data_IF_263100135076
#
_entry.id   IF_263100135076
#
_cell.length_a   1.000
_cell.length_b   1.000
_cell.length_c   1.000
_cell.angle_alpha   90.00
_cell.angle_beta   90.00
_cell.angle_gamma   90.00
#
_symmetry.space_group_name_H-M   'P 1'
#
loop_
_entity.id
_entity.type
_entity.pdbx_description
1 polymer ?
#
# COMPACT_ATOMS: atom_id res chain seq x y z
N UNK A 1 25.56 -38.04 19.10
CA UNK A 1 24.95 -37.73 18.10
C UNK A 1 23.70 -38.61 18.04
N UNK A 2 22.84 -38.21 18.23
CA UNK A 2 20.95 -38.73 17.58
C UNK A 2 19.82 -38.38 18.41
N UNK A 3 20.20 -37.49 19.54
CA UNK A 3 19.05 -36.80 20.52
C UNK A 3 18.46 -35.36 19.80
N UNK A 4 19.58 -34.71 19.53
CA UNK A 4 19.34 -33.19 19.04
C UNK A 4 18.49 -33.01 17.72
N UNK A 5 18.07 -33.91 16.52
CA UNK A 5 17.44 -33.96 15.63
C UNK A 5 15.99 -33.69 15.90
N UNK A 6 15.24 -34.87 16.43
CA UNK A 6 14.25 -35.35 16.94
C UNK A 6 13.59 -34.20 17.74
N UNK A 7 13.94 -33.32 18.12
CA UNK A 7 13.26 -32.47 19.19
C UNK A 7 12.53 -31.20 18.02
N UNK A 8 13.94 -30.82 17.08
CA UNK A 8 13.85 -29.55 16.50
C UNK A 8 12.77 -29.60 15.28
N UNK A 9 12.42 -31.20 15.11
CA UNK A 9 11.30 -31.60 13.51
C UNK A 9 9.99 -32.06 14.35
N UNK A 10 9.75 -31.81 16.12
CA UNK A 10 8.62 -32.24 16.56
C UNK A 10 8.31 -30.33 16.63
N UNK A 11 9.03 -29.39 17.07
CA UNK A 11 8.43 -27.90 17.46
C UNK A 11 8.01 -27.26 16.13
N UNK A 12 8.68 -27.93 14.82
CA UNK A 12 7.89 -27.32 13.79
C UNK A 12 6.42 -28.26 13.13
N UNK A 13 6.29 -29.49 13.43
CA UNK A 13 5.17 -29.83 13.24
C UNK A 13 4.28 -29.66 14.10
N UNK A 14 4.43 -29.06 15.31
CA UNK A 14 3.50 -28.79 15.87
C UNK A 14 2.80 -27.13 15.30
N UNK A 15 3.54 -25.99 14.92
CA UNK A 15 3.31 -25.23 14.38
C UNK A 15 1.95 -25.44 13.25
N UNK A 16 1.88 -26.81 13.01
CA UNK A 16 1.19 -27.20 11.55
C UNK A 16 -0.59 -27.68 11.98
N UNK A 17 -0.29 -27.77 13.82
CA UNK A 17 -1.37 -27.70 13.88
C UNK A 17 -2.42 -26.38 14.01
N UNK A 18 -3.42 -27.21 12.82
CA UNK A 18 -4.46 -25.86 12.26
C UNK A 18 -4.53 -24.72 13.53
N UNK A 19 -4.17 -23.80 13.45
CA UNK A 19 -5.17 -22.39 13.77
C UNK A 19 -6.50 -22.56 12.90
N UNK A 20 -7.30 -23.32 14.40
CA UNK A 20 -8.75 -23.26 13.37
C UNK A 20 -8.80 -21.39 13.07
N UNK A 21 -8.87 -21.64 11.69
CA UNK A 21 -9.80 -20.83 11.47
C UNK A 21 -11.08 -20.84 12.09
N UNK A 22 -11.59 -20.26 12.91
CA UNK A 22 -12.25 -20.18 13.70
C UNK A 22 -13.43 -19.60 13.04
N UNK A 23 -14.35 -20.80 12.01
CA UNK A 23 -15.14 -20.88 11.35
C UNK A 23 -16.36 -20.11 12.05
N UNK A 24 -16.24 -19.56 13.73
CA UNK A 24 -17.13 -19.17 14.24
C UNK A 24 -16.84 -18.16 15.30
N UNK A 25 -15.77 -17.35 14.99
CA UNK A 25 -15.14 -16.17 15.73
C UNK A 25 -16.66 -15.21 14.86
N UNK A 26 -17.51 -14.95 15.09
CA UNK A 26 -18.38 -14.18 14.43
C UNK A 26 -18.40 -13.10 13.97
N UNK A 27 -17.07 -12.56 12.84
CA UNK A 27 -17.22 -11.45 12.33
C UNK A 27 -18.25 -10.75 12.34
N UNK A 28 -18.21 -9.87 13.24
CA UNK A 28 -19.65 -8.62 13.41
C UNK A 28 -19.06 -8.08 11.70
N UNK A 29 -20.47 -8.33 11.26
CA UNK A 29 -20.90 -7.72 10.07
C UNK A 29 -20.94 -6.48 10.08
N UNK A 30 -20.16 -5.57 10.67
CA UNK A 30 -20.81 -4.08 11.46
C UNK A 30 -19.58 -4.23 11.89
N UNK A 31 -18.12 -3.82 11.58
CA UNK A 31 -17.24 -3.47 12.17
C UNK A 31 -17.09 -2.15 11.87
N UNK A 32 -17.20 -1.47 13.21
CA UNK A 32 -18.05 0.28 13.38
C UNK A 32 -16.50 0.81 12.81
N UNK A 33 -17.03 1.74 11.67
CA UNK A 33 -16.19 2.51 10.90
C UNK A 33 -16.07 3.58 12.15
N UNK A 34 -14.88 4.11 12.34
CA UNK A 34 -14.69 4.88 12.72
C UNK A 34 -15.44 6.18 12.50
N UNK A 35 -16.34 7.01 13.56
CA UNK A 35 -16.75 7.86 12.82
C UNK A 35 -15.97 9.19 12.69
N UNK A 36 -16.54 9.64 11.20
CA UNK A 36 -15.49 10.68 10.65
C UNK A 36 -15.41 12.19 11.32
N UNK A 37 -14.86 12.69 11.66
CA UNK A 37 -14.65 14.63 12.69
C UNK A 37 -15.75 14.87 12.16
N UNK A 38 -16.43 15.93 12.53
CA UNK A 38 -17.22 16.79 12.14
C UNK A 38 -16.51 17.96 11.28
N UNK A 39 -17.21 18.17 10.52
CA UNK A 39 -16.73 19.21 9.22
C UNK A 39 -15.67 18.55 8.42
N UNK A 40 -15.01 17.15 8.60
CA UNK A 40 -13.79 16.67 8.07
C UNK A 40 -14.23 16.71 7.16
N UNK A 41 -13.47 17.22 5.45
CA UNK A 41 -13.57 16.96 4.02
C UNK A 41 -12.41 16.26 3.56
N UNK A 42 -12.87 14.46 3.21
CA UNK A 42 -11.88 13.43 2.99
C UNK A 42 -11.33 13.67 1.62
N UNK A 43 -11.93 14.53 1.03
CA UNK A 43 -11.01 14.74 -0.32
C UNK A 43 -9.96 16.14 -0.61
N UNK A 44 -9.97 16.53 0.75
CA UNK A 44 -9.43 18.19 0.99
C UNK A 44 -8.02 17.77 2.15
N UNK A 45 -8.95 17.02 3.03
CA UNK A 45 -7.31 16.76 4.39
C UNK A 45 -6.36 16.20 3.45
N UNK A 46 -5.32 16.60 3.92
CA UNK A 46 -4.31 15.49 3.89
C UNK A 46 -4.63 14.17 4.34
N UNK A 47 -3.95 12.96 4.10
CA UNK A 47 -4.22 11.93 4.11
C UNK A 47 -2.79 11.50 5.51
N UNK A 48 -2.73 11.38 6.26
CA UNK A 48 -1.99 10.95 7.65
C UNK A 48 -1.99 10.01 7.92
N UNK A 49 -3.15 9.04 7.84
CA UNK A 49 -3.87 8.09 9.20
C UNK A 49 -3.99 7.23 7.93
N UNK A 50 -4.37 6.10 9.01
CA UNK A 50 -4.63 4.58 7.97
C UNK A 50 -6.18 4.89 7.68
N UNK A 51 -6.85 5.81 8.44
CA UNK A 51 -8.73 5.87 8.93
C UNK A 51 -8.89 6.58 7.45
N UNK A 52 -8.50 7.70 7.36
CA UNK A 52 -8.27 8.34 6.18
C UNK A 52 -8.46 7.67 5.14
N UNK A 53 -7.85 6.38 4.84
CA UNK A 53 -7.76 5.39 3.55
C UNK A 53 -9.18 4.53 3.74
N UNK A 54 -9.24 4.16 5.03
CA UNK A 54 -10.66 3.57 5.37
C UNK A 54 -11.74 4.41 4.61
N UNK A 55 -12.10 5.90 5.07
CA UNK A 55 -13.42 6.57 4.73
C UNK A 55 -13.18 6.95 3.24
N UNK A 56 -12.28 6.58 2.61
CA UNK A 56 -12.37 7.04 1.07
C UNK A 56 -12.83 5.52 0.55
N UNK A 57 -12.12 4.39 0.80
CA UNK A 57 -12.51 3.35 0.33
C UNK A 57 -14.07 3.39 0.51
N UNK A 58 -14.55 3.38 2.15
CA UNK A 58 -15.79 3.16 1.59
C UNK A 58 -16.30 3.92 1.29
N UNK A 59 -16.28 5.12 1.10
CA UNK A 59 -17.01 6.02 0.06
C UNK A 59 -17.19 5.66 -1.30
N UNK A 60 -16.29 5.48 -1.96
CA UNK A 60 -16.16 4.45 -3.23
C UNK A 60 -16.50 3.04 -3.20
N UNK A 61 -16.99 2.08 -1.90
CA UNK A 61 -17.82 0.87 -1.80
C UNK A 61 -19.00 1.33 -1.89
N UNK A 62 -19.49 2.24 -1.06
CA UNK A 62 -20.57 2.67 -1.15
C UNK A 62 -21.85 3.34 -2.16
N UNK A 63 -20.59 4.43 -3.02
CA UNK A 63 -21.33 5.52 -3.85
C UNK A 63 -20.75 5.45 -5.08
N UNK A 64 -19.55 4.30 -5.27
CA UNK A 64 -19.09 4.42 -6.56
C UNK A 64 -18.04 5.33 -7.01
N UNK A 65 -17.95 6.53 -5.85
CA UNK A 65 -17.17 7.87 -6.13
C UNK A 65 -15.75 7.77 -6.33
N UNK A 66 -15.30 7.46 -7.46
CA UNK A 66 -14.13 7.49 -8.43
C UNK A 66 -12.96 8.31 -7.56
N UNK A 67 -13.73 9.15 -7.64
CA UNK A 67 -12.60 10.56 -6.91
C UNK A 67 -11.99 10.17 -5.64
N UNK A 68 -12.50 9.50 -4.82
CA UNK A 68 -12.03 8.55 -3.73
C UNK A 68 -10.74 7.85 -4.44
N UNK A 69 -10.78 7.06 -5.24
CA UNK A 69 -9.50 6.06 -5.53
C UNK A 69 -8.44 7.35 -6.25
N UNK A 70 -8.77 8.29 -6.70
CA UNK A 70 -7.80 9.51 -7.31
C UNK A 70 -6.86 9.69 -5.81
N UNK A 71 -7.42 10.26 -4.92
CA UNK A 71 -7.32 10.42 -3.21
C UNK A 71 -6.22 9.07 -2.25
N UNK A 72 -6.54 7.87 -2.87
CA UNK A 72 -5.75 7.21 -2.54
C UNK A 72 -4.43 6.95 -3.45
N UNK A 73 -4.80 7.20 -4.71
CA UNK A 73 -3.81 7.64 -5.20
C UNK A 73 -2.51 8.41 -4.96
N UNK A 74 -2.97 9.62 -4.38
CA UNK A 74 -2.22 10.47 -3.63
C UNK A 74 -1.47 10.20 -2.60
N UNK A 75 -2.42 9.30 -1.76
CA UNK A 75 -0.83 9.01 -0.70
C UNK A 75 -0.04 8.03 -0.76
N UNK A 76 0.40 7.75 -2.51
CA UNK A 76 1.48 7.34 -2.34
C UNK A 76 2.64 8.08 -2.57
N UNK A 77 2.21 9.13 -2.46
CA UNK A 77 3.40 10.54 -2.10
C UNK A 77 4.13 10.37 -0.60
N UNK A 78 3.39 9.73 -0.01
CA UNK A 78 4.05 9.37 1.41
C UNK A 78 4.98 7.84 1.14
N UNK A 79 5.12 7.25 -0.03
CA UNK A 79 6.08 6.65 -0.02
C UNK A 79 7.96 7.37 -0.51
N UNK A 80 7.95 8.66 0.26
CA UNK A 80 9.09 9.41 0.51
C UNK A 80 9.52 9.32 1.46
N UNK A 81 8.55 8.72 2.27
CA UNK A 81 8.98 8.42 3.88
C UNK A 81 9.69 6.56 3.65
N UNK A 82 9.84 5.91 2.65
CA UNK A 82 9.96 4.30 2.67
C UNK A 82 11.82 4.18 3.27
N UNK A 83 11.55 3.11 4.35
CA UNK A 83 12.90 2.89 4.96
C UNK A 83 12.63 3.90 6.14
N UNK A 84 11.59 4.61 6.83
CA UNK A 84 11.58 5.39 8.02
C UNK A 84 11.28 4.49 8.85
N UNK A 85 10.41 2.88 8.67
CA UNK A 85 9.78 2.11 9.75
C UNK A 85 10.97 1.57 10.67
N UNK A 86 11.18 0.98 9.04
CA UNK A 86 12.98 0.05 9.53
C UNK A 86 13.89 0.73 10.30
N UNK A 87 14.34 2.40 9.95
CA UNK A 87 15.26 3.25 10.49
C UNK A 87 14.89 3.12 11.73
N UNK A 88 13.63 3.68 12.38
CA UNK A 88 13.23 3.70 13.54
C UNK A 88 12.73 2.49 14.49
N UNK A 89 12.74 1.15 13.93
CA UNK A 89 12.81 -0.28 14.75
C UNK A 89 14.11 -0.49 14.81
N UNK A 90 15.07 0.10 14.29
CA UNK A 90 16.92 -0.24 14.11
C UNK A 90 17.24 0.82 15.58
N UNK A 91 16.99 1.99 15.70
CA UNK A 91 17.01 3.65 16.68
C UNK A 91 16.20 2.94 17.71
N UNK A 92 15.09 2.82 17.95
CA UNK A 92 14.11 1.98 18.94
C UNK A 92 14.73 1.01 19.81
N UNK A 93 16.13 0.37 19.39
CA UNK A 93 16.63 -0.70 20.16
C UNK A 93 18.06 0.41 20.61
N UNK A 94 18.45 1.08 20.75
CA UNK A 94 19.50 2.26 21.47
C UNK A 94 18.79 3.28 21.82
N UNK A 95 18.12 3.94 21.37
CA UNK A 95 17.23 4.97 22.32
C UNK A 95 16.10 4.63 21.93
N UNK A 96 15.29 5.83 22.93
CA UNK A 96 13.72 6.34 22.28
C UNK A 96 13.59 7.56 21.25
N UNK A 97 12.78 6.88 20.74
CA UNK A 97 12.22 7.60 18.87
C UNK A 97 11.68 9.02 19.19
N UNK A 98 12.77 9.97 18.56
CA UNK A 98 12.17 11.51 18.70
C UNK A 98 10.42 11.47 17.95
N UNK A 99 9.97 12.05 18.18
CA UNK A 99 8.70 12.59 17.64
C UNK A 99 8.87 12.87 15.87
N UNK A 100 9.86 13.02 15.22
CA UNK A 100 9.39 12.97 13.77
C UNK A 100 10.00 12.12 13.40
N UNK A 101 11.10 10.81 14.12
CA UNK A 101 11.18 9.71 13.94
C UNK A 101 9.84 8.36 13.84
N UNK A 102 8.94 8.77 15.09
CA UNK A 102 7.66 8.03 15.18
C UNK A 102 6.78 8.35 13.76
N UNK A 103 7.17 10.14 13.56
CA UNK A 103 5.81 10.47 12.57
C UNK A 103 6.42 10.11 11.20
N UNK A 104 7.37 9.75 10.97
CA UNK A 104 7.99 9.66 9.68
C UNK A 104 7.58 7.81 9.36
N UNK A 105 7.72 7.03 10.52
CA UNK A 105 7.46 5.53 10.34
C UNK A 105 6.40 5.15 10.20
N UNK A 106 5.50 6.08 10.46
CA UNK A 106 3.84 5.86 10.56
C UNK A 106 3.65 6.37 9.65
N UNK A 107 3.65 7.52 9.28
CA UNK A 107 3.51 8.52 7.82
C UNK A 107 3.86 7.25 6.68
N UNK A 108 4.96 6.60 6.44
CA UNK A 108 5.24 4.94 5.66
C UNK A 108 4.30 3.75 6.13
N UNK A 109 3.70 3.73 7.56
CA UNK A 109 2.67 2.02 7.33
C UNK A 109 1.71 2.81 6.97
N UNK A 110 0.86 4.28 6.55
CA UNK A 110 -0.28 4.80 5.86
C UNK A 110 0.24 4.58 4.50
N UNK A 111 1.70 4.84 3.78
CA UNK A 111 1.60 4.40 2.01
C UNK A 111 1.83 3.15 2.08
N UNK A 112 2.32 2.26 2.87
CA UNK A 112 2.16 0.56 3.13
C UNK A 112 1.12 -0.06 2.84
N UNK A 113 -0.09 0.51 3.68
CA UNK A 113 -1.51 0.01 3.54
C UNK A 113 -2.11 0.67 2.15
N UNK A 114 -1.89 2.10 1.92
CA UNK A 114 -2.26 2.96 0.71
C UNK A 114 -2.05 1.67 -0.66
N UNK A 115 -0.51 1.11 -0.76
CA UNK A 115 -0.23 0.42 -1.41
C UNK A 115 -0.88 -1.25 -1.76
N UNK A 116 -0.96 -1.72 -0.16
CA UNK A 116 -1.35 -2.83 -0.38
C UNK A 116 -3.08 -2.92 -0.81
N UNK A 117 -3.79 -1.81 -0.07
CA UNK A 117 -5.37 -1.93 -0.38
C UNK A 117 -5.67 -1.34 -1.73
N UNK A 118 -4.82 -0.91 -2.91
CA UNK A 118 -4.74 -0.37 -4.24
C UNK A 118 -4.71 -1.69 -4.72
N UNK A 119 -3.43 -2.21 -4.19
CA UNK A 119 -2.88 -3.58 -5.27
C UNK A 119 -3.88 -4.80 -5.25
N UNK A 120 -4.89 -4.92 -3.86
CA UNK A 120 -5.82 -5.86 -3.59
C UNK A 120 -7.11 -5.66 -3.72
N UNK A 121 -7.50 -4.55 -4.29
CA UNK A 121 -9.07 -3.86 -4.28
C UNK A 121 -8.64 -3.93 -6.46
N UNK A 122 -7.87 -3.76 -6.43
CA UNK A 122 -7.17 -4.07 -8.28
C UNK A 122 -7.20 -5.11 -8.38
N UNK A 123 -7.17 -6.13 -7.83
CA UNK A 123 -6.58 -7.83 -8.25
C UNK A 123 -8.59 -8.21 -8.12
N UNK A 124 -8.75 -7.52 -7.78
CA UNK A 124 -10.39 -8.49 -6.76
C UNK A 124 -11.37 -7.39 -7.58
N UNK A 125 -11.20 -6.38 -7.86
CA UNK A 125 -12.01 -5.82 -8.43
C UNK A 125 -11.84 -5.01 -9.94
N UNK A 126 -12.00 -5.49 -11.02
CA UNK A 126 -11.76 -5.27 -12.39
C UNK A 126 -12.01 -3.05 -12.61
N UNK A 127 -13.15 -2.60 -11.82
CA UNK A 127 -13.52 -1.14 -12.23
C UNK A 127 -12.53 -0.40 -11.43
N UNK A 128 -11.79 -1.10 -9.98
CA UNK A 128 -10.62 -0.49 -9.33
C UNK A 128 -9.66 -0.32 -10.61
N UNK A 129 -9.01 -1.55 -11.37
CA UNK A 129 -7.98 -1.46 -11.90
C UNK A 129 -8.23 -0.47 -13.43
N UNK A 130 -9.26 -0.47 -13.82
CA UNK A 130 -9.64 0.20 -14.96
C UNK A 130 -9.87 1.50 -14.26
N UNK A 131 -10.00 2.41 -13.20
CA UNK A 131 -9.76 3.45 -12.90
C UNK A 131 -8.52 4.10 -12.36
N UNK A 132 -7.40 2.86 -12.11
CA UNK A 132 -6.20 3.09 -11.90
C UNK A 132 -5.49 3.54 -13.34
N UNK A 133 -5.50 2.39 -14.21
CA UNK A 133 -5.36 2.84 -15.32
C UNK A 133 -5.75 4.42 -16.03
N UNK A 134 -6.91 4.46 -16.19
CA UNK A 134 -7.41 6.14 -16.12
C UNK A 134 -6.88 6.93 -15.64
N UNK A 135 -6.27 7.19 -14.10
CA UNK A 135 -5.94 7.83 -13.51
C UNK A 135 -4.48 8.13 -13.96
N UNK A 136 -3.55 7.09 -14.28
CA UNK A 136 -2.07 7.00 -14.91
C UNK A 136 -2.42 7.98 -15.93
N UNK A 137 -3.14 7.56 -17.16
CA UNK A 137 -3.55 8.26 -17.68
C UNK A 137 -3.92 9.79 -18.54
N UNK A 138 -4.19 9.79 -17.28
CA UNK A 138 -4.92 11.49 -17.26
C UNK A 138 -3.65 12.07 -16.75
N UNK A 139 -3.30 11.92 -15.61
CA UNK A 139 -2.60 12.51 -14.86
C UNK A 139 -1.19 12.86 -15.19
N UNK A 140 -0.44 12.13 -16.22
CA UNK A 140 0.91 12.24 -16.25
C UNK A 140 1.49 13.52 -16.57
N UNK A 141 0.66 14.89 -16.99
CA UNK A 141 1.55 15.89 -17.11
C UNK A 141 1.31 16.59 -15.49
N UNK A 142 0.82 16.32 -14.78
CA UNK A 142 0.34 16.76 -13.27
C UNK A 142 0.68 16.16 -12.05
N UNK A 143 1.26 14.71 -12.45
CA UNK A 143 0.99 13.96 -11.38
C UNK A 143 2.18 14.08 -10.38
N UNK A 144 1.97 13.76 -9.09
CA UNK A 144 3.26 14.12 -8.17
C UNK A 144 4.14 12.67 -8.52
N UNK A 145 5.41 13.22 -8.40
CA UNK A 145 6.25 12.30 -9.05
C UNK A 145 6.55 10.77 -8.55
N UNK A 146 6.36 10.77 -7.15
CA UNK A 146 6.36 9.50 -6.40
C UNK A 146 5.35 8.84 -6.67
N UNK A 147 4.05 9.47 -5.97
CA UNK A 147 2.64 8.97 -6.31
C UNK A 147 2.46 7.99 -7.39
N UNK A 148 3.36 8.93 -8.48
CA UNK A 148 3.21 8.44 -10.40
C UNK A 148 4.18 6.95 -10.12
N UNK A 149 5.39 6.98 -9.65
CA UNK A 149 6.57 5.90 -9.55
C UNK A 149 5.63 4.90 -8.61
N UNK A 150 4.82 5.23 -7.86
CA UNK A 150 4.42 3.97 -6.86
C UNK A 150 2.71 3.03 -7.64
N UNK A 151 2.23 3.99 -8.56
CA UNK A 151 1.43 3.64 -9.12
C UNK A 151 2.00 2.52 -10.39
N UNK A 152 2.33 2.93 -11.09
CA UNK A 152 3.28 2.25 -12.33
C UNK A 152 3.80 1.09 -11.63
N UNK A 153 4.79 1.16 -10.44
CA UNK A 153 4.94 -0.30 -9.78
C UNK A 153 3.72 -1.15 -9.36
N UNK A 154 2.75 0.01 -9.00
CA UNK A 154 1.49 -1.08 -8.88
C UNK A 154 0.81 -1.98 -9.84
N UNK A 155 0.86 -0.99 -11.25
CA UNK A 155 0.39 -1.36 -12.61
C UNK A 155 0.84 -2.80 -12.44
N UNK A 156 2.08 -2.60 -13.17
CA UNK A 156 3.20 -3.41 -13.55
C UNK A 156 2.70 -5.22 -12.96
N UNK A 157 2.42 -5.45 -11.17
CA UNK A 157 1.87 -6.52 -10.55
C UNK A 157 0.20 -6.69 -10.91
N UNK A 158 -0.70 -6.17 -11.12
CA UNK A 158 -2.16 -6.03 -11.49
C UNK A 158 -2.30 -6.34 -12.77
N UNK A 159 -1.44 -6.19 -13.77
CA UNK A 159 -1.51 -5.85 -15.13
C UNK A 159 -0.28 -6.27 -15.59
N UNK A 160 0.61 -6.90 -15.67
CA UNK A 160 1.64 -7.62 -16.34
C UNK A 160 1.95 -7.57 -17.47
N UNK A 161 0.62 -8.05 -18.10
CA UNK A 161 0.54 -7.57 -19.88
C UNK A 161 0.68 -6.56 -20.76
N UNK A 162 0.41 -5.53 -19.76
CA UNK A 162 0.34 -4.25 -20.52
C UNK A 162 1.41 -3.43 -19.81
N UNK A 163 1.49 -3.30 -18.27
CA UNK A 163 2.54 -2.48 -17.68
C UNK A 163 4.31 -3.89 -17.54
N UNK A 164 5.44 -3.04 -18.13
CA UNK A 164 6.29 -3.97 -17.78
C UNK A 164 7.08 -3.65 -17.47
N UNK A 165 8.33 -3.51 -16.57
CA UNK A 165 9.54 -3.26 -16.18
C UNK A 165 10.35 -4.32 -16.96
N UNK A 166 11.20 -2.89 -17.62
CA UNK A 166 12.16 -3.09 -18.51
C UNK A 166 13.57 -2.89 -17.31
N UNK A 167 14.14 -3.45 -17.05
CA UNK A 167 15.70 -2.93 -16.14
C UNK A 167 16.73 -2.70 -17.72
N UNK A 168 17.07 -1.41 -17.45
CA UNK A 168 18.36 -1.02 -18.25
C UNK A 168 19.55 -0.46 -17.35
N UNK A 169 20.56 -0.76 -17.84
CA UNK A 169 21.66 -0.91 -17.03
C UNK A 169 21.95 0.47 -16.07
N UNK A 170 21.43 1.79 -16.37
CA UNK A 170 21.19 3.14 -15.59
C UNK A 170 19.88 3.62 -15.87
N UNK A 171 18.99 3.08 -16.12
CA UNK A 171 17.86 3.51 -16.17
C UNK A 171 16.86 2.65 -15.27
N UNK A 172 15.53 3.19 -14.99
CA UNK A 172 14.20 2.24 -15.14
C UNK A 172 13.47 2.65 -15.91
N UNK A 173 12.80 1.64 -16.63
CA UNK A 173 11.95 2.06 -17.63
C UNK A 173 10.96 1.17 -17.24
N UNK A 174 9.09 1.66 -17.52
CA UNK A 174 8.13 1.21 -17.66
C UNK A 174 7.44 1.49 -18.55
N UNK A 175 7.43 0.83 -19.47
CA UNK A 175 6.31 0.38 -20.78
C UNK A 175 5.21 0.73 -20.10
N UNK A 176 4.49 1.12 -21.16
CA UNK A 176 3.50 1.22 -20.35
C UNK A 176 1.99 1.36 -22.04
N UNK A 177 0.93 1.61 -22.06
CA UNK A 177 0.03 1.55 -22.90
C UNK A 177 0.07 2.42 -24.07
N UNK A 178 0.33 4.14 -23.16
CA UNK A 178 0.54 5.25 -23.38
C UNK A 178 2.13 5.92 -23.99
N UNK A 179 3.03 4.27 -23.74
CA UNK A 179 4.31 4.55 -24.00
C UNK A 179 5.19 4.57 -22.89
N UNK A 180 6.88 4.51 -22.87
CA UNK A 180 7.60 4.37 -22.00
C UNK A 180 7.58 5.63 -20.88
N UNK A 181 7.71 5.21 -19.79
CA UNK A 181 8.07 6.16 -18.52
C UNK A 181 9.44 5.91 -17.92
N UNK A 182 10.26 6.79 -18.04
CA UNK A 182 11.57 6.57 -17.75
C UNK A 182 11.88 7.42 -16.24
N UNK A 183 12.45 6.65 -15.31
CA UNK A 183 13.35 6.97 -13.66
C UNK A 183 14.55 6.93 -13.96
N UNK A 184 15.30 7.97 -13.66
CA UNK A 184 16.63 8.32 -13.32
C UNK A 184 16.72 7.74 -12.54
N UNK A 185 17.58 6.84 -12.46
CA UNK A 185 18.03 5.86 -10.88
C UNK A 185 19.56 6.57 -10.18
N UNK A 186 19.18 7.73 -9.35
CA UNK A 186 20.44 8.50 -8.83
C UNK A 186 21.20 6.77 -8.28
N UNK A 187 22.31 6.94 -8.14
CA UNK A 187 23.23 5.99 -7.24
C UNK A 187 22.77 6.56 -5.84
#
# INVERSE_FOLDING_TARGET
MKQGIAILLLLCILAMLAVPVAADAGYSTKIPVPAKPAGFDIYKEPISTPQHLDWLWQDYLQHGKKKAIARIVDALELGSYAGSLQKAQAVQKTRALTEEEQQNAFLEAVFEAAMWSLTSNAKQHPEVLEELKRIEQRNRPHAKPVAHGYLLLLLTRVAPDEYKFVPQKKRLTVTTPTGDVHFNVKK
#
